data_IF_458083228514
#
_entry.id   IF_458083228514
#
_cell.length_a   1.000
_cell.length_b   1.000
_cell.length_c   1.000
_cell.angle_alpha   90.00
_cell.angle_beta   90.00
_cell.angle_gamma   90.00
#
_symmetry.space_group_name_H-M   'P 1'
#
loop_
_entity.id
_entity.type
_entity.pdbx_description
1 polymer ?
#
# COMPACT_ATOMS: atom_id res chain seq x y z
N UNK A 1 -7.40 0.94 0.11
CA UNK A 1 -7.20 1.46 -0.79
C UNK A 1 -6.20 2.45 -0.65
N UNK A 2 -5.61 3.06 -1.43
CA UNK A 2 -4.41 4.39 -1.15
C UNK A 2 -4.98 5.28 -2.34
N UNK A 3 -4.89 6.46 -2.69
CA UNK A 3 -5.04 7.62 -3.25
C UNK A 3 -4.16 8.57 -3.35
N UNK A 4 -3.33 8.40 -4.77
CA UNK A 4 -2.80 9.82 -4.46
C UNK A 4 -2.23 10.62 -5.51
N UNK A 5 -2.30 11.92 -5.12
CA UNK A 5 -2.82 12.90 -6.45
C UNK A 5 -1.29 13.68 -7.02
N UNK A 6 -1.61 13.99 -7.97
CA UNK A 6 -0.72 14.32 -8.48
C UNK A 6 -0.99 15.53 -8.97
N UNK A 7 -0.24 16.66 -9.84
CA UNK A 7 -0.79 18.08 -10.45
C UNK A 7 -1.22 17.33 -12.39
N UNK A 8 -1.11 16.08 -12.46
CA UNK A 8 -1.32 15.55 -13.73
C UNK A 8 -2.40 14.89 -14.30
N UNK A 9 -2.69 13.94 -12.51
CA UNK A 9 -3.20 12.19 -12.67
C UNK A 9 -3.57 12.43 -11.36
N UNK A 10 -4.30 11.03 -10.95
CA UNK A 10 -4.60 10.24 -9.69
C UNK A 10 -4.15 8.51 -9.83
N UNK A 11 -3.41 8.60 -8.96
CA UNK A 11 -3.50 6.70 -8.83
C UNK A 11 -4.03 6.07 -8.07
N UNK A 12 -5.06 5.60 -8.10
CA UNK A 12 -5.61 4.28 -7.22
C UNK A 12 -5.14 3.10 -6.65
N UNK A 13 -4.56 3.11 -5.72
CA UNK A 13 -4.79 1.65 -5.34
C UNK A 13 -5.61 0.46 -4.70
N UNK A 14 -6.52 -0.35 -4.74
CA UNK A 14 -7.26 -0.48 -4.76
C UNK A 14 -7.14 -2.61 -4.06
N UNK A 15 -6.91 -2.36 -3.22
CA UNK A 15 -6.74 -3.86 -2.28
C UNK A 15 -7.70 -4.42 -1.62
N UNK A 16 -7.87 -5.84 -2.37
CA UNK A 16 -9.24 -6.99 -1.79
C UNK A 16 -8.40 -7.95 -1.62
N UNK A 17 -8.46 -8.65 -0.34
CA UNK A 17 -8.46 -9.74 0.12
C UNK A 17 -9.63 -11.06 -0.32
N UNK A 18 -8.79 -12.14 -1.07
CA UNK A 18 -9.74 -12.73 -1.75
C UNK A 18 -9.67 -14.27 -0.81
N UNK A 19 -8.37 -14.55 -0.09
CA UNK A 19 -8.23 -15.46 0.84
C UNK A 19 -7.00 -15.28 2.14
N UNK A 20 -6.83 -16.15 3.32
CA UNK A 20 -5.64 -15.86 4.19
C UNK A 20 -4.27 -16.09 3.29
N UNK A 21 -4.46 -16.07 2.11
CA UNK A 21 -2.35 -16.05 1.35
C UNK A 21 -2.86 -15.29 0.32
N UNK A 22 -4.12 -14.98 -0.33
CA UNK A 22 -4.01 -14.10 -1.54
C UNK A 22 -4.57 -13.28 -1.44
N UNK A 23 -4.04 -12.21 -1.98
CA UNK A 23 -4.75 -10.41 -2.05
C UNK A 23 -4.61 -10.70 -3.39
N UNK A 24 -5.72 -9.46 -3.68
CA UNK A 24 -5.57 -8.77 -5.43
C UNK A 24 -5.60 -7.56 -5.11
N UNK A 25 -4.24 -6.96 -5.46
CA UNK A 25 -4.19 -5.66 -5.94
C UNK A 25 -4.13 -5.13 -7.17
N UNK A 26 -5.41 -4.22 -7.41
CA UNK A 26 -5.48 -3.22 -8.59
C UNK A 26 -5.26 -1.73 -8.97
N UNK A 27 -4.01 -1.39 -10.01
CA UNK A 27 -3.86 -0.23 -10.05
C UNK A 27 -4.56 0.41 -11.03
N UNK A 28 -5.06 1.99 -10.30
CA UNK A 28 -5.80 2.14 -11.41
C UNK A 28 -5.09 4.20 -11.25
N UNK A 29 -4.88 3.99 -13.12
CA UNK A 29 -4.27 5.69 -13.01
C UNK A 29 -5.29 6.48 -13.81
N UNK A 30 -5.56 7.76 -13.46
CA UNK A 30 -6.28 8.69 -14.50
C UNK A 30 -5.53 9.95 -14.46
N UNK A 31 -5.45 9.49 -15.81
CA UNK A 31 -4.51 11.30 -16.42
C UNK A 31 -5.36 12.32 -17.01
N UNK A 32 -5.43 13.19 -16.78
CA UNK A 32 -5.66 14.44 -17.33
C UNK A 32 -4.21 15.39 -18.05
N UNK A 33 -3.13 15.07 -18.08
CA UNK A 33 -2.52 15.91 -18.57
C UNK A 33 -1.50 15.06 -19.25
N UNK A 34 -1.47 14.83 -20.14
CA UNK A 34 -0.32 13.71 -20.74
C UNK A 34 0.99 14.04 -20.82
N UNK A 35 1.22 15.60 -20.84
CA UNK A 35 2.26 15.68 -21.43
C UNK A 35 3.18 15.75 -20.68
N UNK A 36 2.53 15.77 -18.99
CA UNK A 36 3.54 15.61 -17.97
C UNK A 36 3.93 14.33 -16.95
N UNK A 37 3.09 13.10 -17.85
CA UNK A 37 3.22 11.61 -17.70
C UNK A 37 4.81 11.39 -17.63
N UNK A 38 5.82 12.09 -18.11
CA UNK A 38 7.24 11.90 -18.20
C UNK A 38 8.03 12.52 -17.27
N UNK A 39 7.47 13.43 -16.59
CA UNK A 39 7.99 14.30 -15.73
C UNK A 39 7.77 14.05 -14.05
N UNK A 40 8.95 14.15 -12.91
CA UNK A 40 8.44 14.10 -11.99
C UNK A 40 8.61 12.49 -11.68
N UNK A 41 7.86 12.32 -9.96
CA UNK A 41 7.30 10.69 -9.64
C UNK A 41 6.60 9.73 -10.29
N UNK A 42 5.63 10.68 -11.62
CA UNK A 42 4.80 9.30 -12.27
C UNK A 42 5.63 8.62 -13.13
N UNK A 43 7.26 8.48 -13.54
CA UNK A 43 7.56 8.51 -14.86
C UNK A 43 7.76 6.73 -14.24
N UNK A 44 7.73 6.64 -13.30
CA UNK A 44 7.71 4.75 -12.53
C UNK A 44 7.02 4.03 -11.87
N UNK A 45 6.03 4.99 -11.93
CA UNK A 45 5.09 4.06 -10.84
C UNK A 45 4.80 2.51 -10.78
N UNK A 46 4.77 1.82 -11.96
CA UNK A 46 4.71 0.92 -12.50
C UNK A 46 5.93 -0.26 -11.59
N UNK A 47 7.28 0.45 -12.24
CA UNK A 47 8.18 -0.32 -11.25
C UNK A 47 8.36 0.40 -9.87
N UNK A 48 7.96 0.73 -8.82
CA UNK A 48 7.70 1.43 -7.78
C UNK A 48 6.80 0.47 -7.50
N UNK A 49 5.65 0.42 -7.78
CA UNK A 49 4.42 -0.85 -7.36
C UNK A 49 4.89 -1.91 -7.21
N UNK A 50 5.63 -2.56 -8.58
CA UNK A 50 6.77 -3.99 -8.62
C UNK A 50 7.38 -4.04 -7.60
N UNK A 51 7.99 -3.30 -7.11
CA UNK A 51 9.22 -3.16 -6.03
C UNK A 51 8.92 -3.44 -4.44
N UNK A 52 7.59 -2.43 -4.61
CA UNK A 52 6.52 -2.32 -3.32
C UNK A 52 5.96 -4.16 -3.09
N UNK A 53 5.19 -4.60 -4.14
CA UNK A 53 4.76 -5.96 -3.97
C UNK A 53 6.01 -6.79 -3.69
N UNK A 54 6.95 -6.64 -3.81
CA UNK A 54 8.03 -7.70 -3.77
C UNK A 54 8.61 -7.76 -2.46
N UNK A 55 8.66 -6.12 -1.50
CA UNK A 55 8.79 -6.54 0.03
C UNK A 55 7.64 -6.86 0.40
N UNK A 56 6.12 -6.60 0.18
CA UNK A 56 5.06 -6.88 0.87
C UNK A 56 5.20 -8.42 1.10
N UNK A 57 5.40 -9.29 0.25
CA UNK A 57 5.36 -10.28 0.01
C UNK A 57 6.81 -11.26 0.97
N UNK A 58 7.67 -10.31 0.97
CA UNK A 58 9.09 -11.25 1.96
C UNK A 58 8.62 -11.08 3.09
N UNK A 59 8.05 -9.59 3.47
CA UNK A 59 7.37 -9.25 4.79
C UNK A 59 6.18 -10.19 5.38
N UNK A 60 6.00 -11.04 4.61
CA UNK A 60 4.57 -11.54 4.63
C UNK A 60 5.09 -13.05 5.60
N UNK A 61 6.04 -13.15 4.44
CA UNK A 61 7.24 -14.93 4.97
C UNK A 61 7.93 -14.24 5.69
N UNK A 62 8.29 -13.32 6.34
CA UNK A 62 8.86 -13.01 7.51
C UNK A 62 8.51 -13.00 8.86
N UNK A 63 6.61 -12.77 8.43
CA UNK A 63 5.68 -12.74 9.93
C UNK A 63 5.34 -14.20 10.56
N UNK A 64 5.90 -14.96 9.48
CA UNK A 64 5.58 -16.56 9.92
C UNK A 64 6.86 -17.14 10.87
N UNK A 65 8.30 -16.10 10.66
CA UNK A 65 9.49 -16.49 11.51
C UNK A 65 9.39 -16.91 12.62
N UNK A 66 9.53 -17.53 13.86
CA UNK A 66 9.74 -18.03 14.81
C UNK A 66 10.24 -16.66 16.22
N UNK A 67 11.10 -15.80 14.87
CA UNK A 67 11.39 -14.82 15.84
C UNK A 67 11.01 -13.42 15.67
N UNK A 68 10.32 -13.50 14.56
CA UNK A 68 9.46 -12.25 14.61
C UNK A 68 8.32 -11.97 16.27
N UNK A 69 8.39 -11.12 16.84
CA UNK A 69 7.14 -10.96 17.83
C UNK A 69 6.36 -9.78 17.82
N UNK A 70 7.10 -8.87 17.85
CA UNK A 70 6.14 -7.65 17.30
C UNK A 70 7.04 -6.31 16.97
N UNK A 71 6.20 -5.59 16.05
CA UNK A 71 6.84 -3.93 15.63
C UNK A 71 6.39 -2.90 16.65
N UNK A 72 7.17 -1.77 16.13
CA UNK A 72 6.63 -0.58 16.99
C UNK A 72 6.31 0.06 15.76
N UNK A 73 5.40 1.49 16.16
CA UNK A 73 5.06 2.32 15.20
C UNK A 73 5.60 3.68 15.73
N UNK A 74 6.36 4.26 14.51
CA UNK A 74 6.69 5.75 14.84
C UNK A 74 5.15 6.91 15.30
N UNK A 75 5.43 7.14 16.02
CA UNK A 75 4.55 7.77 16.95
C UNK A 75 3.94 9.21 16.33
N UNK A 76 5.07 9.79 15.26
CA UNK A 76 5.13 11.02 14.49
C UNK A 76 4.79 10.55 12.89
N UNK A 77 5.39 9.61 12.67
CA UNK A 77 5.19 9.09 10.95
C UNK A 77 4.69 8.40 10.53
N UNK A 78 3.38 7.55 11.40
CA UNK A 78 2.86 6.45 11.30
C UNK A 78 1.52 6.28 11.71
N UNK A 79 1.33 7.56 12.25
CA UNK A 79 -0.39 7.65 12.92
C UNK A 79 -1.25 7.16 11.79
N UNK A 80 -1.04 7.23 10.62
CA UNK A 80 -2.43 6.40 9.91
C UNK A 80 -2.24 5.25 9.80
N UNK A 81 -1.15 4.03 10.21
CA UNK A 81 -1.08 3.38 10.02
C UNK A 81 -1.63 2.43 11.50
N UNK A 82 -1.00 3.20 12.65
CA UNK A 82 -1.40 3.17 13.47
C UNK A 82 -3.36 3.40 13.83
N UNK A 83 -4.45 4.40 13.46
CA UNK A 83 -5.11 4.08 13.38
C UNK A 83 -6.18 3.03 12.06
N UNK A 84 -5.63 2.96 11.49
CA UNK A 84 -5.77 1.85 10.62
C UNK A 84 -6.01 0.65 11.30
N UNK A 85 -5.06 0.27 12.02
CA UNK A 85 -5.22 -0.89 12.72
C UNK A 85 -5.98 -1.06 13.77
N UNK A 86 -5.96 0.14 14.72
CA UNK A 86 -7.43 0.74 15.80
C UNK A 86 -8.40 0.17 15.05
N UNK A 87 -8.80 0.57 13.57
CA UNK A 87 -10.08 0.44 12.89
C UNK A 87 -10.21 -1.03 12.35
N UNK A 88 -9.15 -1.93 12.28
CA UNK A 88 -9.49 -3.36 11.84
C UNK A 88 -9.90 -3.89 13.10
N UNK A 89 -8.80 -3.72 14.34
CA UNK A 89 -9.75 -4.29 15.55
C UNK A 89 -10.80 -3.97 16.84
N UNK A 90 -11.13 -2.73 15.61
CA UNK A 90 -12.46 -2.66 16.89
C UNK A 90 -13.43 -3.23 16.08
N UNK A 91 -13.51 -3.55 14.53
CA UNK A 91 -14.51 -4.48 13.29
C UNK A 91 -13.84 -5.86 13.90
N UNK A 92 -13.32 -6.29 14.31
CA UNK A 92 -13.00 -7.91 14.64
C UNK A 92 -13.55 -8.04 15.83
N UNK A 93 -13.47 -7.04 16.86
CA UNK A 93 -14.11 -7.41 18.15
C UNK A 93 -15.65 -6.92 18.44
N UNK A 94 -16.05 -6.68 17.01
CA UNK A 94 -17.87 -6.70 17.14
C UNK A 94 -18.70 -7.84 17.13
#
# INVERSE_FOLDING_TARGET
>A
MCIRDSPWGLSLNLVKPISDSLTKVSFRSYVYDETKLNRGAGNQLQKVEEEDEFVVENVHNGLRSSFYKAGRFSPTREEGIHHFHKLISKFMNQ
#
